data_IF_344240151601
#
_entry.id   IF_344240151601
#
_cell.length_a   1.000
_cell.length_b   1.000
_cell.length_c   1.000
_cell.angle_alpha   90.00
_cell.angle_beta   90.00
_cell.angle_gamma   90.00
#
_symmetry.space_group_name_H-M   'P 1'
#
loop_
_entity.id
_entity.type
_entity.pdbx_description
1 polymer ?
#
# COMPACT_ATOMS: atom_id res chain seq x y z
N UNK A 1 48.18 3.57 34.12
CA UNK A 1 48.67 1.91 33.68
C UNK A 1 47.22 2.27 32.94
N UNK A 2 47.46 2.11 31.53
CA UNK A 2 46.63 1.66 30.61
C UNK A 2 45.44 0.26 30.57
N UNK A 3 44.33 0.40 30.66
CA UNK A 3 43.75 -1.24 30.19
C UNK A 3 42.70 -0.95 29.20
N UNK A 4 42.92 -0.97 28.01
CA UNK A 4 42.21 -1.45 26.93
C UNK A 4 41.59 -2.36 27.36
N UNK A 5 39.97 -2.65 27.34
CA UNK A 5 38.91 -3.10 26.94
C UNK A 5 38.08 -3.24 25.15
N UNK A 6 38.57 -3.91 24.41
CA UNK A 6 38.38 -3.64 23.07
C UNK A 6 36.99 -5.12 22.89
N UNK A 7 35.46 -4.45 23.29
CA UNK A 7 34.41 -5.24 22.62
C UNK A 7 34.44 -5.53 21.56
N UNK A 8 34.57 -6.98 21.41
CA UNK A 8 34.07 -7.85 20.06
C UNK A 8 33.01 -7.94 19.78
N UNK A 9 32.30 -6.94 18.76
CA UNK A 9 31.17 -7.02 18.25
C UNK A 9 30.76 -8.12 17.28
N UNK A 10 30.12 -9.34 17.80
CA UNK A 10 29.89 -10.49 16.99
C UNK A 10 28.64 -10.25 16.07
N UNK A 11 29.06 -9.76 14.76
CA UNK A 11 28.09 -10.02 13.72
C UNK A 11 27.07 -11.20 13.78
N UNK A 12 26.19 -10.67 14.03
CA UNK A 12 24.98 -11.98 13.53
C UNK A 12 25.21 -12.40 11.79
N UNK A 13 24.76 -13.28 11.35
CA UNK A 13 24.53 -13.84 9.91
C UNK A 13 23.09 -12.82 9.33
N UNK A 14 22.96 -11.63 8.81
CA UNK A 14 22.23 -11.56 8.44
C UNK A 14 20.87 -11.84 7.67
N UNK A 15 19.82 -12.01 7.99
CA UNK A 15 18.27 -12.56 7.25
C UNK A 15 17.98 -11.32 6.33
N UNK A 16 18.72 -11.59 5.08
CA UNK A 16 18.05 -10.81 3.82
C UNK A 16 16.18 -10.81 3.85
N UNK A 17 15.74 -10.49 4.25
CA UNK A 17 14.20 -10.24 4.04
C UNK A 17 13.63 -10.01 2.82
N UNK A 18 13.22 -10.99 2.30
CA UNK A 18 13.05 -10.99 1.12
C UNK A 18 11.76 -10.08 0.64
N UNK A 19 12.16 -9.57 -0.41
CA UNK A 19 11.19 -8.95 -1.10
C UNK A 19 9.63 -9.60 -1.40
N UNK A 20 8.46 -9.29 -0.85
CA UNK A 20 7.23 -9.82 -1.38
C UNK A 20 7.01 -9.87 -2.87
N UNK A 21 6.73 -10.25 -3.68
CA UNK A 21 6.07 -10.15 -4.87
C UNK A 21 7.10 -9.55 -6.31
N UNK A 22 7.65 -10.77 -6.71
CA UNK A 22 7.88 -10.71 -8.33
C UNK A 22 8.00 -12.59 -8.99
N UNK A 23 6.88 -13.30 -9.36
CA UNK A 23 6.92 -14.38 -9.34
C UNK A 23 8.24 -14.38 -10.70
N UNK A 24 8.97 -15.45 -9.91
CA UNK A 24 10.31 -15.81 -10.84
C UNK A 24 9.95 -16.00 -12.61
N UNK A 25 9.77 -14.99 -13.42
CA UNK A 25 10.43 -14.51 -14.48
C UNK A 25 11.45 -15.99 -14.88
N UNK A 26 10.99 -16.83 -15.95
CA UNK A 26 12.17 -17.80 -16.26
C UNK A 26 13.53 -17.51 -16.38
N UNK A 27 14.01 -18.19 -15.25
CA UNK A 27 15.64 -18.07 -14.86
C UNK A 27 16.52 -16.95 -15.81
N UNK A 28 16.47 -17.36 -17.18
CA UNK A 28 17.16 -17.44 -18.39
C UNK A 28 16.46 -15.74 -18.57
N UNK A 29 15.84 -15.31 -18.68
CA UNK A 29 15.75 -13.74 -18.84
C UNK A 29 16.35 -13.26 -17.69
N UNK A 30 15.97 -13.33 -16.74
CA UNK A 30 16.94 -12.72 -15.53
C UNK A 30 18.39 -12.66 -15.51
N UNK A 31 19.32 -13.84 -16.48
CA UNK A 31 20.34 -13.58 -16.77
C UNK A 31 20.71 -13.18 -17.53
N UNK A 32 19.82 -13.46 -18.68
CA UNK A 32 20.57 -12.64 -19.97
C UNK A 32 20.60 -10.60 -19.79
N UNK A 33 19.59 -10.25 -18.75
CA UNK A 33 19.52 -8.90 -18.71
C UNK A 33 20.62 -8.39 -17.03
N UNK A 34 20.99 -9.17 -16.43
CA UNK A 34 22.06 -9.04 -15.34
C UNK A 34 23.58 -9.01 -15.91
N UNK A 35 24.29 -8.97 -16.54
CA UNK A 35 25.59 -9.00 -17.12
C UNK A 35 26.07 -9.20 -18.50
N UNK A 36 26.60 -9.74 -19.23
CA UNK A 36 27.13 -9.64 -20.63
C UNK A 36 26.15 -10.08 -21.74
N UNK A 37 25.45 -10.89 -21.25
CA UNK A 37 24.41 -10.87 -22.51
C UNK A 37 23.87 -9.84 -23.30
N UNK A 38 23.27 -9.01 -23.13
CA UNK A 38 23.03 -7.92 -24.33
C UNK A 38 24.07 -7.58 -25.17
N UNK A 39 25.10 -7.44 -24.69
CA UNK A 39 26.23 -7.12 -25.22
C UNK A 39 26.90 -8.17 -26.28
N UNK A 40 26.68 -9.67 -25.71
CA UNK A 40 26.85 -10.37 -26.56
C UNK A 40 25.76 -10.79 -27.42
N UNK A 41 24.66 -10.18 -27.31
CA UNK A 41 23.71 -10.48 -28.34
C UNK A 41 23.98 -9.23 -29.17
N UNK A 42 24.35 -8.15 -28.94
CA UNK A 42 24.80 -7.26 -29.95
C UNK A 42 26.09 -7.67 -31.29
N UNK A 43 26.51 -8.27 -30.38
CA UNK A 43 28.09 -8.42 -31.22
C UNK A 43 27.42 -9.71 -31.91
N UNK A 44 26.92 -10.60 -31.32
CA UNK A 44 26.07 -11.61 -32.60
C UNK A 44 25.49 -11.33 -33.58
N UNK A 45 24.84 -10.16 -33.27
CA UNK A 45 23.70 -9.73 -34.68
C UNK A 45 24.32 -8.84 -35.53
N UNK A 46 25.23 -7.81 -35.13
CA UNK A 46 26.50 -7.47 -35.67
C UNK A 46 27.02 -8.53 -36.88
N UNK A 47 27.48 -9.25 -35.75
CA UNK A 47 28.31 -10.54 -36.84
C UNK A 47 27.31 -11.12 -37.94
N UNK A 48 25.89 -11.25 -37.52
CA UNK A 48 25.34 -11.98 -38.60
C UNK A 48 25.29 -10.96 -39.87
N UNK A 49 24.81 -9.71 -39.53
CA UNK A 49 24.82 -8.97 -40.57
C UNK A 49 25.77 -8.76 -41.49
N UNK A 50 27.26 -8.66 -40.74
CA UNK A 50 28.19 -8.41 -41.59
C UNK A 50 28.80 -9.65 -42.54
N UNK A 51 28.73 -10.81 -41.85
CA UNK A 51 28.86 -11.77 -42.59
C UNK A 51 27.84 -12.22 -43.61
N UNK A 52 26.33 -12.18 -43.44
CA UNK A 52 25.20 -11.68 -45.01
C UNK A 52 26.17 -11.01 -45.55
N UNK A 53 26.41 -10.06 -45.21
CA UNK A 53 26.67 -8.96 -46.20
C UNK A 53 27.77 -9.08 -47.13
N UNK A 54 28.71 -10.00 -46.49
CA UNK A 54 29.59 -10.45 -47.77
C UNK A 54 29.27 -11.80 -48.74
N UNK A 55 28.42 -12.49 -47.93
CA UNK A 55 27.92 -13.50 -48.78
C UNK A 55 27.08 -12.98 -49.91
N UNK A 56 26.04 -11.91 -49.97
CA UNK A 56 24.97 -11.43 -50.61
C UNK A 56 25.57 -10.46 -51.71
N UNK A 57 25.19 -10.89 -53.03
CA UNK A 57 25.50 -9.48 -53.58
C UNK A 57 25.64 -7.59 -53.29
N UNK A 58 26.51 -6.89 -54.26
CA UNK A 58 26.68 -5.56 -53.56
C UNK A 58 25.25 -4.87 -53.83
N UNK A 59 24.69 -5.02 -54.39
CA UNK A 59 23.06 -4.59 -54.21
C UNK A 59 21.79 -4.73 -53.39
N UNK A 60 22.03 -4.81 -52.71
CA UNK A 60 21.67 -5.79 -51.49
C UNK A 60 22.15 -4.78 -50.14
N UNK A 61 21.97 -3.49 -49.96
CA UNK A 61 22.53 -2.87 -48.94
C UNK A 61 22.10 -2.87 -47.69
N UNK A 62 22.85 -3.65 -46.70
CA UNK A 62 22.66 -4.27 -45.98
C UNK A 62 23.11 -3.69 -44.21
N UNK A 63 23.62 -2.53 -44.78
CA UNK A 63 24.92 -1.62 -44.06
C UNK A 63 23.53 -1.07 -42.82
N UNK A 64 22.01 -0.19 -43.41
CA UNK A 64 21.14 0.07 -42.59
C UNK A 64 19.99 -0.83 -41.77
N UNK A 65 20.40 -2.29 -41.96
CA UNK A 65 20.68 -2.72 -40.48
C UNK A 65 20.78 -3.06 -39.81
N UNK A 66 22.02 -2.00 -39.19
CA UNK A 66 22.95 -1.89 -37.83
C UNK A 66 22.23 -1.61 -36.95
N UNK A 67 21.06 -0.43 -37.48
CA UNK A 67 20.07 0.87 -36.88
C UNK A 67 19.38 -0.82 -35.41
N UNK A 68 19.12 -1.58 -36.15
CA UNK A 68 18.46 -2.73 -35.10
C UNK A 68 19.19 -2.84 -34.29
N UNK A 69 20.53 -2.94 -34.10
CA UNK A 69 21.37 -3.37 -32.69
C UNK A 69 21.26 -2.79 -31.69
N UNK A 70 21.41 -1.29 -31.78
CA UNK A 70 21.32 -0.04 -30.69
C UNK A 70 19.98 -0.26 -30.25
N UNK A 71 18.80 -0.33 -31.36
CA UNK A 71 17.33 0.27 -30.60
C UNK A 71 17.09 -1.14 -30.16
N UNK A 72 17.68 -2.23 -30.11
CA UNK A 72 17.39 -3.81 -29.62
C UNK A 72 18.02 -3.31 -28.14
N UNK A 73 19.13 -3.36 -28.28
CA UNK A 73 20.24 -2.97 -26.97
C UNK A 73 19.47 -2.27 -25.82
N UNK A 74 19.21 -1.17 -26.37
CA UNK A 74 18.32 -0.33 -25.73
C UNK A 74 17.06 -0.32 -24.90
N UNK A 75 16.44 -1.30 -25.58
CA UNK A 75 15.72 -2.15 -24.54
C UNK A 75 15.98 -3.21 -23.33
N UNK A 76 17.39 -3.92 -23.49
CA UNK A 76 17.60 -4.75 -22.69
C UNK A 76 18.81 -4.58 -22.01
N UNK A 77 19.10 -3.58 -21.81
CA UNK A 77 20.75 -3.29 -21.46
C UNK A 77 20.22 -1.53 -21.17
N UNK A 78 21.31 -0.59 -20.18
CA UNK A 78 21.30 -0.02 -20.06
C UNK A 78 22.63 1.09 -21.23
N UNK A 79 22.21 2.83 -20.96
CA UNK A 79 22.69 3.51 -21.18
C UNK A 79 23.79 3.32 -22.09
N UNK A 80 25.01 3.42 -21.27
CA UNK A 80 26.83 2.45 -21.52
C UNK A 80 26.61 1.60 -22.63
N UNK A 81 25.92 0.12 -22.46
CA UNK A 81 25.60 -0.69 -23.54
C UNK A 81 25.34 -0.63 -24.63
N UNK A 82 24.39 0.13 -24.67
CA UNK A 82 23.54 1.14 -26.01
C UNK A 82 24.60 2.22 -26.84
N UNK A 83 25.10 2.59 -26.24
CA UNK A 83 26.35 3.41 -26.63
C UNK A 83 27.57 3.10 -27.49
N UNK A 84 27.97 1.96 -26.54
CA UNK A 84 29.24 0.82 -26.88
C UNK A 84 28.35 0.21 -28.36
N UNK A 85 26.88 -0.34 -27.71
CA UNK A 85 26.46 -0.58 -29.47
C UNK A 85 26.24 -0.19 -30.53
N UNK A 86 25.70 1.07 -30.52
CA UNK A 86 25.90 1.61 -31.58
C UNK A 86 27.23 1.96 -31.85
N UNK A 87 28.26 2.80 -31.29
CA UNK A 87 29.45 2.59 -32.11
C UNK A 87 30.04 1.60 -32.51
N UNK A 88 30.25 0.50 -32.26
CA UNK A 88 30.20 -0.82 -32.82
C UNK A 88 29.56 -1.03 -34.89
N UNK A 89 28.28 -0.86 -34.45
CA UNK A 89 27.18 -0.81 -35.35
C UNK A 89 27.58 0.40 -36.27
N UNK A 90 28.14 1.40 -36.14
CA UNK A 90 29.01 2.18 -37.03
C UNK A 90 29.98 2.29 -37.56
N UNK A 91 30.82 1.21 -37.09
CA UNK A 91 32.31 0.62 -37.98
C UNK A 91 31.60 -0.14 -38.52
N UNK A 92 31.16 -1.49 -38.12
CA UNK A 92 30.56 -2.32 -39.25
C UNK A 92 29.78 -2.09 -40.26
N UNK A 93 28.70 -0.85 -40.40
CA UNK A 93 28.34 0.17 -41.43
C UNK A 93 29.42 0.42 -41.84
N UNK A 94 30.25 0.63 -41.63
CA UNK A 94 31.14 1.54 -42.51
C UNK A 94 32.30 0.22 -43.71
N UNK A 95 32.55 -0.57 -42.20
CA UNK A 95 32.91 -1.88 -43.13
C UNK A 95 32.58 -1.99 -44.31
N UNK A 96 31.08 -2.67 -44.04
CA UNK A 96 29.93 -3.30 -45.67
C UNK A 96 29.96 -2.20 -46.45
N UNK A 97 30.02 -0.48 -46.57
CA UNK A 97 29.64 0.16 -46.65
C UNK A 97 31.27 0.45 -47.92
N UNK A 98 32.63 -0.05 -47.45
CA UNK A 98 33.77 0.11 -48.34
C UNK A 98 34.21 -1.59 -48.64
N UNK A 99 33.25 -2.25 -48.71
CA UNK A 99 33.34 -3.94 -49.47
C UNK A 99 32.18 -3.27 -50.32
N UNK A 100 31.52 -2.64 -50.31
CA UNK A 100 29.97 -2.77 -50.87
C UNK A 100 30.46 -0.91 -52.26
N UNK A 101 31.83 -0.83 -52.58
CA UNK A 101 32.50 0.06 -52.93
C UNK A 101 31.66 1.69 -53.07
N UNK A 102 30.68 2.15 -51.97
CA UNK A 102 30.13 3.08 -51.85
C UNK A 102 30.67 4.71 -51.06
N UNK A 103 32.37 4.11 -51.36
CA UNK A 103 33.02 5.39 -50.88
C UNK A 103 32.58 6.72 -51.59
N UNK A 104 32.32 6.52 -52.66
CA UNK A 104 31.99 7.27 -53.60
C UNK A 104 30.91 8.24 -53.93
N UNK A 105 29.99 7.77 -52.89
CA UNK A 105 28.70 8.28 -52.83
C UNK A 105 27.98 8.79 -51.53
N UNK A 106 27.15 9.35 -51.60
CA UNK A 106 26.25 10.10 -50.06
C UNK A 106 25.52 8.71 -49.30
N UNK A 107 25.64 7.57 -50.09
CA UNK A 107 25.35 6.45 -48.95
C UNK A 107 25.43 5.91 -47.80
N UNK A 108 26.90 6.22 -47.50
CA UNK A 108 27.95 5.58 -46.11
C UNK A 108 27.14 6.78 -44.69
N UNK A 109 27.19 7.90 -45.50
CA UNK A 109 26.74 9.21 -44.71
C UNK A 109 25.75 9.05 -43.91
N UNK A 110 24.65 8.55 -44.88
CA UNK A 110 23.41 8.60 -44.61
C UNK A 110 23.03 7.30 -43.52
N UNK A 111 23.47 6.11 -43.86
CA UNK A 111 23.85 5.06 -43.23
C UNK A 111 24.71 5.07 -41.41
N UNK A 112 25.20 6.06 -41.24
CA UNK A 112 25.98 6.42 -40.31
C UNK A 112 24.82 7.96 -39.27
N UNK A 113 24.70 8.02 -40.31
CA UNK A 113 23.18 9.54 -39.26
C UNK A 113 22.24 8.74 -38.98
N UNK A 114 21.86 7.71 -39.69
CA UNK A 114 20.20 6.95 -39.17
C UNK A 114 21.00 5.93 -38.11
N UNK A 115 22.14 5.36 -38.07
CA UNK A 115 22.16 4.77 -36.87
C UNK A 115 22.36 5.85 -35.43
N UNK A 116 22.92 7.06 -36.15
CA UNK A 116 23.66 7.79 -34.83
C UNK A 116 21.88 8.39 -34.04
N UNK A 117 21.20 8.95 -35.47
CA UNK A 117 20.26 9.58 -35.01
C UNK A 117 19.58 8.91 -33.90
N UNK A 118 18.63 7.25 -34.37
CA UNK A 118 18.03 5.93 -33.65
C UNK A 118 18.87 6.20 -32.56
N UNK A 119 19.87 5.75 -32.42
CA UNK A 119 20.66 5.74 -30.88
C UNK A 119 20.39 6.64 -30.10
N UNK A 120 20.88 8.02 -30.85
CA UNK A 120 20.09 9.23 -29.74
C UNK A 120 18.77 9.29 -29.43
N UNK A 121 17.70 8.71 -30.19
CA UNK A 121 16.51 9.21 -30.23
C UNK A 121 16.35 8.01 -29.11
N UNK A 122 16.67 6.74 -28.78
CA UNK A 122 16.52 5.32 -27.90
C UNK A 122 16.73 5.57 -27.19
N UNK A 123 18.11 6.62 -26.64
CA UNK A 123 18.82 6.51 -25.58
C UNK A 123 18.27 7.66 -25.08
N UNK A 124 18.24 8.53 -25.07
CA UNK A 124 17.13 10.10 -24.87
C UNK A 124 15.77 9.36 -24.20
N UNK A 125 14.89 8.69 -24.81
CA UNK A 125 13.62 8.43 -24.65
C UNK A 125 13.57 7.53 -23.42
N UNK A 126 14.62 6.34 -23.37
CA UNK A 126 14.84 5.64 -22.36
C UNK A 126 15.26 6.74 -21.02
N UNK A 127 16.06 7.14 -21.05
CA UNK A 127 16.86 8.32 -20.18
C UNK A 127 15.40 9.22 -19.33
N UNK A 128 14.97 9.43 -20.29
CA UNK A 128 13.58 10.55 -19.79
C UNK A 128 12.56 9.59 -19.04
N UNK A 129 12.57 7.83 -19.54
CA UNK A 129 11.46 7.17 -18.63
C UNK A 129 12.41 6.76 -17.50
N UNK A 130 13.46 6.36 -17.76
CA UNK A 130 14.15 6.14 -16.02
C UNK A 130 14.56 6.90 -14.95
N UNK A 131 14.21 8.56 -15.53
CA UNK A 131 14.34 9.56 -14.86
C UNK A 131 12.90 9.54 -14.10
N UNK A 132 11.60 9.31 -15.10
CA UNK A 132 10.66 9.22 -14.50
C UNK A 132 9.78 8.32 -13.42
N UNK A 133 10.64 6.99 -13.88
CA UNK A 133 10.58 5.60 -12.68
C UNK A 133 11.11 6.15 -11.30
N UNK A 134 12.60 6.74 -11.60
CA UNK A 134 12.84 6.75 -10.09
C UNK A 134 12.88 7.88 -9.47
N UNK A 135 12.12 9.22 -9.91
CA UNK A 135 10.88 10.26 -9.80
C UNK A 135 9.22 9.79 -8.33
N UNK A 136 8.89 8.53 -9.17
CA UNK A 136 7.83 7.93 -8.62
C UNK A 136 8.58 7.16 -7.54
N UNK A 137 9.53 6.28 -7.62
CA UNK A 137 9.87 5.88 -6.49
C UNK A 137 9.97 6.02 -5.35
N UNK A 138 11.44 7.54 -5.51
CA UNK A 138 11.49 8.45 -4.57
C UNK A 138 10.23 9.18 -3.82
N UNK A 139 9.34 9.85 -4.12
CA UNK A 139 8.18 9.69 -4.10
C UNK A 139 7.27 8.30 -2.90
N UNK A 140 7.16 7.39 -3.60
CA UNK A 140 6.83 5.91 -2.77
C UNK A 140 7.48 5.95 -1.30
N UNK A 141 8.79 5.36 -1.52
CA UNK A 141 9.62 5.75 -0.42
C UNK A 141 9.00 6.74 0.59
N UNK A 142 9.01 7.84 0.13
CA UNK A 142 8.74 8.83 1.43
C UNK A 142 7.20 8.57 1.48
N UNK A 143 6.18 8.23 0.59
CA UNK A 143 4.77 8.03 1.15
C UNK A 143 4.88 6.59 1.87
N UNK A 144 5.53 5.72 2.11
CA UNK A 144 5.68 4.76 2.87
C UNK A 144 6.20 4.53 4.30
N UNK A 145 7.13 5.64 4.11
CA UNK A 145 8.03 6.01 5.63
C UNK A 145 7.26 6.74 6.41
N UNK A 146 6.32 7.64 5.54
CA UNK A 146 5.07 8.40 6.46
C UNK A 146 3.87 7.93 7.03
N UNK A 147 3.78 7.09 6.08
CA UNK A 147 2.72 5.86 6.65
C UNK A 147 3.14 5.38 7.54
N UNK A 148 4.02 4.35 7.58
CA UNK A 148 4.62 3.58 8.78
C UNK A 148 4.92 4.45 10.12
N UNK A 149 5.23 5.89 10.07
CA UNK A 149 5.32 6.58 11.46
C UNK A 149 4.23 7.02 11.81
N UNK A 150 3.19 7.25 10.45
CA UNK A 150 1.58 7.38 10.94
C UNK A 150 0.92 6.29 11.91
N UNK A 151 0.54 5.55 11.33
CA UNK A 151 0.01 4.44 11.66
C UNK A 151 1.17 3.29 12.71
N UNK A 152 1.12 3.10 13.53
CA UNK A 152 1.83 2.50 13.99
C UNK A 152 1.88 1.19 14.74
N UNK A 153 2.78 0.61 14.42
CA UNK A 153 2.64 -0.92 14.97
C UNK A 153 2.06 -0.99 16.08
N UNK A 154 0.69 -1.62 16.17
CA UNK A 154 -0.34 -2.01 17.13
C UNK A 154 0.17 -3.18 18.07
N UNK A 155 0.52 -2.98 19.62
CA UNK A 155 0.60 -4.13 20.01
C UNK A 155 -0.06 -5.33 20.09
N UNK A 156 0.54 -6.55 19.83
CA UNK A 156 0.21 -7.64 19.50
C UNK A 156 -0.75 -8.04 20.77
N UNK A 157 -0.90 -7.49 21.86
CA UNK A 157 -1.36 -7.80 22.86
C UNK A 157 -1.84 -6.43 23.56
N UNK A 158 -2.92 -5.87 24.00
CA UNK A 158 -3.36 -5.04 25.05
C UNK A 158 -4.18 -5.20 26.38
N UNK A 159 -3.59 -5.33 26.95
CA UNK A 159 -4.63 -5.80 28.28
C UNK A 159 -5.12 -7.35 28.41
N UNK A 160 -6.56 -7.70 28.41
CA UNK A 160 -7.11 -9.03 27.94
C UNK A 160 -6.98 -9.47 26.71
N UNK A 161 -7.03 -8.26 25.75
CA UNK A 161 -7.16 -8.71 23.88
C UNK A 161 -5.77 -8.69 22.93
N UNK A 162 -6.19 -9.51 22.38
CA UNK A 162 -5.07 -10.03 21.42
C UNK A 162 -5.62 -9.24 20.01
N UNK A 163 -4.67 -8.45 19.41
CA UNK A 163 -5.23 -7.66 18.15
C UNK A 163 -4.16 -7.53 17.18
N UNK A 164 -4.85 -7.87 15.82
CA UNK A 164 -3.65 -7.33 14.53
C UNK A 164 -4.42 -6.76 14.03
N UNK A 165 -3.64 -6.13 13.55
CA UNK A 165 -3.84 -4.79 12.63
C UNK A 165 -3.21 -5.04 11.14
N UNK A 166 -3.14 -4.86 9.74
CA UNK A 166 -3.03 -4.54 8.22
C UNK A 166 -3.18 -3.43 7.86
N UNK A 167 -2.33 -3.12 6.29
CA UNK A 167 -2.67 -2.14 6.15
C UNK A 167 -1.90 -2.47 4.67
N UNK A 168 -3.20 -2.04 3.68
CA UNK A 168 -2.61 -2.13 2.53
C UNK A 168 -2.60 -1.18 1.32
N UNK A 169 -1.82 -0.73 0.86
CA UNK A 169 -2.00 0.79 -0.02
C UNK A 169 -2.63 0.25 -1.31
N UNK A 170 -3.50 0.79 -2.15
CA UNK A 170 -3.98 0.74 -3.32
C UNK A 170 -3.31 0.15 -4.39
N UNK A 171 -2.37 1.23 -4.46
CA UNK A 171 -1.41 1.13 -5.73
C UNK A 171 0.27 1.45 -5.30
N UNK A 172 0.87 0.73 -6.02
CA UNK A 172 2.60 1.15 -6.00
C UNK A 172 3.07 2.50 -6.29
N UNK A 173 2.43 3.26 -7.05
CA UNK A 173 2.04 4.60 -7.20
C UNK A 173 1.05 5.18 -6.46
N UNK A 174 0.21 5.10 -5.69
CA UNK A 174 -0.75 6.12 -5.37
C UNK A 174 -0.06 6.88 -4.45
N UNK A 175 -0.61 8.20 -4.19
CA UNK A 175 -0.72 9.44 -3.33
C UNK A 175 -0.98 8.55 -1.49
N UNK A 176 -0.56 9.47 -0.86
CA UNK A 176 -0.56 8.36 0.83
C UNK A 176 -2.31 8.52 0.93
N UNK A 177 -2.72 7.19 1.01
CA UNK A 177 -3.99 7.29 2.14
C UNK A 177 -4.28 8.07 2.92
N UNK A 178 -5.95 8.01 3.24
CA UNK A 178 -6.43 8.94 4.07
C UNK A 178 -6.28 7.92 5.14
N UNK A 179 -6.58 6.95 5.33
CA UNK A 179 -7.03 5.39 6.21
C UNK A 179 -5.71 5.58 7.57
N UNK A 180 -6.35 5.73 8.99
CA UNK A 180 -6.08 5.79 9.97
C UNK A 180 -6.46 5.12 10.86
N UNK A 181 -5.65 4.31 11.78
CA UNK A 181 -6.23 3.86 12.92
C UNK A 181 -5.25 3.85 14.47
N UNK A 182 -5.49 3.55 15.64
CA UNK A 182 -5.04 4.06 16.82
C UNK A 182 -5.36 2.69 17.46
N UNK A 183 -4.74 2.71 19.11
CA UNK A 183 -5.40 1.99 20.08
C UNK A 183 -4.63 2.61 21.04
N UNK A 184 -5.64 3.07 22.24
CA UNK A 184 -5.02 3.21 23.82
C UNK A 184 -5.40 2.47 24.91
N UNK A 185 -4.97 2.27 25.73
CA UNK A 185 -5.11 1.57 27.08
C UNK A 185 -6.30 2.97 28.19
N UNK A 186 -7.07 3.13 28.43
CA UNK A 186 -7.71 3.92 29.34
C UNK A 186 -7.84 3.09 30.85
N UNK A 187 -8.46 4.17 31.32
CA UNK A 187 -8.44 2.84 32.88
C UNK A 187 -10.19 2.43 33.10
N UNK A 188 -10.91 1.88 32.15
CA UNK A 188 -11.59 1.41 32.02
C UNK A 188 -11.84 0.31 30.94
N UNK A 189 -10.68 0.51 30.29
CA UNK A 189 -10.90 -0.91 29.16
C UNK A 189 -9.60 -0.56 27.93
N UNK A 190 -10.23 -0.94 26.97
CA UNK A 190 -8.85 -1.01 25.51
C UNK A 190 -9.82 0.16 24.87
N UNK A 191 -9.68 0.95 24.31
CA UNK A 191 -10.15 2.27 22.77
C UNK A 191 -9.25 2.16 21.78
N UNK A 192 -10.05 1.66 21.07
CA UNK A 192 -9.77 1.70 19.31
C UNK A 192 -10.35 2.57 17.96
N UNK A 193 -9.86 3.57 17.57
CA UNK A 193 -10.01 4.13 16.40
C UNK A 193 -9.69 3.71 15.31
N UNK A 194 -10.87 3.53 14.18
CA UNK A 194 -10.26 3.53 13.17
C UNK A 194 -11.33 4.64 12.09
N UNK A 195 -10.63 5.01 10.98
CA UNK A 195 -11.20 5.85 10.04
C UNK A 195 -10.63 5.82 8.92
N UNK A 196 -11.22 6.88 7.85
CA UNK A 196 -10.97 7.70 6.84
C UNK A 196 -10.56 9.19 6.58
N UNK A 197 -9.76 9.09 6.17
CA UNK A 197 -9.72 11.06 5.82
C UNK A 197 -10.25 11.44 4.09
N UNK A 198 -11.39 12.07 4.10
CA UNK A 198 -11.54 12.46 2.85
C UNK A 198 -10.44 12.90 2.16
N UNK A 199 -10.16 12.63 1.22
CA UNK A 199 -8.72 12.87 0.04
C UNK A 199 -7.98 12.21 0.21
N UNK A 200 -6.56 12.34 -0.51
CA UNK A 200 -5.31 11.80 -0.75
C UNK A 200 -4.15 12.63 -0.88
N UNK A 201 -2.86 11.82 -0.07
CA UNK A 201 -1.70 12.76 -0.07
C UNK A 201 -1.82 13.50 0.98
N UNK A 202 -0.61 14.52 1.21
CA UNK A 202 -0.20 15.11 2.05
C UNK A 202 -1.40 15.78 2.74
N UNK A 203 -2.33 16.27 2.69
CA UNK A 203 -3.39 16.88 3.36
C UNK A 203 -3.91 15.79 4.21
N UNK A 204 -4.13 15.03 3.28
CA UNK A 204 -4.79 13.70 4.05
C UNK A 204 -4.24 13.20 5.40
N UNK A 205 -3.05 13.41 5.82
CA UNK A 205 -1.72 12.67 6.54
C UNK A 205 -1.67 13.48 7.35
N UNK A 206 -1.71 15.24 7.05
CA UNK A 206 -1.79 15.84 8.25
C UNK A 206 -3.33 16.13 8.83
N UNK A 207 -4.06 15.81 8.63
CA UNK A 207 -5.46 15.48 9.34
C UNK A 207 -5.68 14.23 9.55
N UNK A 208 -5.15 13.09 9.23
CA UNK A 208 -4.56 11.96 9.79
C UNK A 208 -4.04 11.86 11.18
N UNK A 209 -2.69 12.93 11.14
CA UNK A 209 -1.78 13.11 12.19
C UNK A 209 -2.93 13.82 13.32
N UNK A 210 -3.21 15.09 13.27
CA UNK A 210 -4.22 15.80 14.19
C UNK A 210 -5.32 14.77 14.99
N UNK A 211 -6.25 14.12 14.38
CA UNK A 211 -7.43 13.43 14.52
C UNK A 211 -6.04 12.34 15.47
N UNK A 212 -5.54 11.39 15.15
CA UNK A 212 -4.21 10.40 15.76
C UNK A 212 -3.93 11.16 16.88
N UNK A 213 -3.06 12.57 16.92
CA UNK A 213 -3.02 13.17 18.28
C UNK A 213 -3.75 13.23 19.34
N UNK A 214 -4.71 13.97 18.74
CA UNK A 214 -5.99 14.35 19.50
C UNK A 214 -6.51 12.89 20.01
N UNK A 215 -6.43 12.14 19.28
CA UNK A 215 -7.14 10.04 20.16
C UNK A 215 -5.90 10.17 21.34
N UNK A 216 -4.49 9.57 21.14
CA UNK A 216 -3.97 9.30 21.68
C UNK A 216 -3.63 10.05 23.15
N UNK A 217 -3.97 11.46 23.22
CA UNK A 217 -4.10 12.19 24.56
C UNK A 217 -5.32 12.18 24.92
N UNK A 218 -6.62 12.10 24.13
CA UNK A 218 -7.85 12.78 24.93
C UNK A 218 -7.89 10.67 25.75
N UNK A 219 -8.03 9.76 24.77
CA UNK A 219 -8.32 8.11 24.83
C UNK A 219 -8.12 8.12 26.52
N UNK A 220 -6.94 8.76 27.29
CA UNK A 220 -6.67 8.61 28.24
C UNK A 220 -7.06 9.05 29.70
N UNK A 221 -7.70 10.64 29.22
CA UNK A 221 -8.10 11.40 30.10
C UNK A 221 -10.01 11.66 29.88
N UNK A 222 -10.34 11.10 29.01
CA UNK A 222 -12.07 11.27 29.08
C UNK A 222 -12.53 10.04 29.71
N UNK A 223 -13.15 9.48 30.92
CA UNK A 223 -13.91 8.14 31.32
C UNK A 223 -15.07 7.67 30.19
N UNK A 224 -15.92 8.74 29.41
CA UNK A 224 -16.55 8.29 28.28
C UNK A 224 -16.19 8.37 26.95
N UNK A 225 -16.78 7.56 26.32
CA UNK A 225 -16.60 7.38 24.78
C UNK A 225 -17.23 8.86 24.10
N UNK A 226 -18.66 9.22 24.61
CA UNK A 226 -19.14 10.51 24.14
C UNK A 226 -18.13 12.16 24.19
N UNK A 227 -17.65 12.02 25.48
CA UNK A 227 -16.78 12.88 25.72
C UNK A 227 -15.26 12.77 24.99
N UNK A 228 -14.96 12.04 24.81
CA UNK A 228 -13.60 11.37 23.82
C UNK A 228 -14.22 11.79 22.69
N UNK A 229 -14.94 11.29 21.62
CA UNK A 229 -15.92 11.66 20.45
C UNK A 229 -15.92 13.30 20.43
N UNK A 230 -16.01 14.21 21.36
CA UNK A 230 -16.83 15.22 21.12
C UNK A 230 -15.28 16.20 21.25
N UNK A 231 -14.59 16.00 21.84
CA UNK A 231 -13.05 16.40 21.71
C UNK A 231 -12.31 16.19 20.59
N UNK A 232 -12.06 14.97 19.70
CA UNK A 232 -11.89 14.51 18.51
C UNK A 232 -12.75 15.49 17.84
N UNK A 233 -14.02 15.59 17.68
CA UNK A 233 -14.63 16.37 16.71
C UNK A 233 -14.09 17.61 16.56
N UNK A 234 -14.22 18.57 18.56
CA UNK A 234 -13.63 19.66 18.42
C UNK A 234 -11.90 19.98 17.84
N UNK A 235 -10.88 18.68 18.00
CA UNK A 235 -9.94 18.97 17.88
C UNK A 235 -9.30 19.18 16.04
N UNK A 236 -10.49 17.95 15.46
CA UNK A 236 -10.26 18.24 14.08
C UNK A 236 -11.02 19.60 13.32
N UNK A 237 -12.02 19.97 13.73
CA UNK A 237 -12.35 21.24 13.40
C UNK A 237 -11.58 22.11 13.71
N UNK A 238 -10.68 22.16 14.67
CA UNK A 238 -9.87 23.14 14.96
C UNK A 238 -8.63 23.45 14.19
N UNK A 239 -8.02 22.25 13.71
CA UNK A 239 -6.98 21.93 12.71
C UNK A 239 -7.21 22.03 11.09
N UNK A 240 -9.03 22.05 11.00
CA UNK A 240 -9.30 22.46 9.51
C UNK A 240 -9.27 23.82 9.62
N UNK A 241 -9.88 24.87 10.61
CA UNK A 241 -9.52 25.82 10.95
C UNK A 241 -8.80 26.75 10.81
N UNK A 242 -7.65 25.89 11.52
CA UNK A 242 -6.17 26.73 11.35
C UNK A 242 -5.29 26.52 10.11
N UNK A 243 -5.67 25.37 9.08
CA UNK A 243 -5.11 25.07 8.04
C UNK A 243 -5.73 25.65 6.87
N UNK A 244 -6.67 26.30 7.20
CA UNK A 244 -7.05 27.52 6.34
C UNK A 244 -7.03 27.50 4.62
N UNK A 245 -6.98 26.18 4.19
CA UNK A 245 -7.01 26.14 2.65
C UNK A 245 -8.15 26.87 1.79
N UNK A 246 -8.06 28.29 1.88
CA UNK A 246 -8.77 29.16 1.19
C UNK A 246 -8.42 28.57 -0.88
N UNK A 247 -8.53 27.28 -1.02
CA UNK A 247 -8.89 27.10 -2.31
C UNK A 247 -10.30 27.53 -2.46
N UNK A 248 -10.55 27.49 -4.36
CA UNK A 248 -11.83 28.17 -4.74
C UNK A 248 -12.66 26.54 -4.57
N UNK A 249 -12.26 25.41 -4.53
CA UNK A 249 -12.81 24.53 -4.07
C UNK A 249 -12.93 23.56 -2.99
N UNK A 250 -13.72 24.51 -2.16
CA UNK A 250 -14.27 24.50 -0.76
C UNK A 250 -14.75 22.80 -0.71
N UNK A 251 -14.23 21.80 -1.09
CA UNK A 251 -14.53 20.26 -0.94
C UNK A 251 -14.17 20.38 0.55
N UNK A 252 -15.78 20.18 1.15
CA UNK A 252 -16.15 19.25 2.37
C UNK A 252 -14.88 18.64 3.06
N UNK A 253 -14.34 19.03 3.99
CA UNK A 253 -13.26 18.19 4.68
C UNK A 253 -14.09 17.48 5.65
N UNK A 254 -13.89 15.88 5.85
CA UNK A 254 -14.31 15.45 7.18
C UNK A 254 -13.53 14.13 7.27
N UNK A 255 -13.72 13.49 8.49
CA UNK A 255 -13.23 12.51 8.71
C UNK A 255 -14.03 11.85 9.18
N UNK A 256 -14.11 9.97 8.57
CA UNK A 256 -15.00 8.94 9.04
C UNK A 256 -14.39 8.23 9.87
N UNK A 257 -14.91 7.86 10.90
CA UNK A 257 -14.38 7.49 12.43
C UNK A 257 -14.89 6.73 12.52
N UNK A 258 -14.76 5.74 13.33
CA UNK A 258 -15.42 4.57 14.47
C UNK A 258 -14.35 4.56 15.86
N UNK A 259 -15.01 4.89 16.76
CA UNK A 259 -14.65 4.89 17.92
C UNK A 259 -15.72 3.85 18.80
N UNK A 260 -14.22 2.91 19.34
CA UNK A 260 -14.80 1.47 20.13
C UNK A 260 -13.90 1.62 21.28
N UNK A 261 -14.74 1.19 22.50
CA UNK A 261 -14.16 0.68 24.03
C UNK A 261 -14.71 -0.64 24.03
N UNK A 262 -13.45 -1.86 24.15
CA UNK A 262 -14.04 -2.73 25.35
C UNK A 262 -13.50 -2.86 26.90
N UNK A 263 -14.01 -2.24 27.26
CA UNK A 263 -14.20 -3.02 29.36
C UNK A 263 -13.40 -3.83 29.46
N UNK A 264 -13.02 -3.96 30.62
CA UNK A 264 -12.15 -4.82 31.25
C UNK A 264 -13.17 -5.82 32.20
N UNK A 265 -14.05 -5.05 32.35
CA UNK A 265 -14.81 -5.73 33.51
C UNK A 265 -16.61 -6.34 33.24
N UNK A 266 -16.55 -5.97 31.95
CA UNK A 266 -17.94 -6.51 31.68
C UNK A 266 -17.39 -7.29 30.12
N UNK A 267 -18.12 -8.24 29.26
CA UNK A 267 -18.06 -9.00 28.15
C UNK A 267 -18.99 -8.01 26.94
N UNK A 268 -18.85 -7.22 26.83
CA UNK A 268 -19.35 -6.13 25.82
C UNK A 268 -18.05 -5.13 25.03
N UNK A 269 -19.05 -4.50 23.59
CA UNK A 269 -18.28 -3.89 23.34
C UNK A 269 -19.03 -1.99 23.29
N UNK A 270 -18.69 -1.36 23.23
CA UNK A 270 -19.08 0.40 23.30
C UNK A 270 -18.53 1.05 21.84
N UNK A 271 -19.57 0.97 21.61
CA UNK A 271 -18.94 2.21 20.06
C UNK A 271 -19.34 3.27 19.89
N UNK A 272 -19.36 4.36 18.85
CA UNK A 272 -19.34 5.45 18.51
C UNK A 272 -19.02 5.74 17.58
N UNK A 273 -20.02 5.28 16.54
CA UNK A 273 -19.82 5.60 14.70
C UNK A 273 -19.99 7.08 13.83
N UNK A 274 -19.14 7.73 13.70
CA UNK A 274 -19.36 8.92 13.00
C UNK A 274 -19.04 8.52 11.75
N UNK A 275 -19.92 8.22 10.62
CA UNK A 275 -19.71 7.92 9.08
C UNK A 275 -18.84 6.86 8.35
N UNK A 276 -18.11 6.18 9.61
CA UNK A 276 -17.70 5.40 9.28
C UNK A 276 -18.03 3.68 9.24
N UNK A 277 -17.74 2.76 8.34
CA UNK A 277 -18.36 1.56 8.31
C UNK A 277 -18.27 0.73 9.60
N UNK A 278 -19.87 0.10 9.83
CA UNK A 278 -20.07 -0.66 10.67
C UNK A 278 -18.74 -2.12 10.81
N UNK A 279 -18.64 -2.48 12.44
CA UNK A 279 -17.88 -3.70 12.16
C UNK A 279 -18.33 -5.02 12.21
N UNK A 280 -17.81 -6.36 11.86
CA UNK A 280 -18.37 -7.40 12.00
C UNK A 280 -17.61 -7.56 12.94
N UNK A 281 -18.26 -8.49 13.72
CA UNK A 281 -18.18 -9.96 14.53
C UNK A 281 -18.63 -11.38 14.14
N UNK A 282 -17.22 -11.84 13.91
CA UNK A 282 -17.28 -13.46 13.87
C UNK A 282 -17.59 -14.47 14.76
N UNK A 283 -18.46 -15.23 14.95
CA UNK A 283 -18.58 -16.26 15.83
C UNK A 283 -18.46 -17.40 14.98
N UNK A 284 -18.57 -18.89 16.19
CA UNK A 284 -18.60 -20.13 15.25
C UNK A 284 -19.50 -20.37 14.25
N UNK A 285 -20.15 -20.12 14.61
CA UNK A 285 -21.78 -20.30 13.50
C UNK A 285 -22.47 -19.33 12.61
N UNK A 286 -22.21 -17.93 13.26
CA UNK A 286 -22.97 -16.60 12.79
C UNK A 286 -21.84 -15.16 12.76
N UNK A 287 -21.99 -14.60 11.57
CA UNK A 287 -21.48 -13.10 11.62
C UNK A 287 -22.52 -12.22 11.61
N UNK A 288 -21.99 -11.08 12.78
CA UNK A 288 -22.96 -10.08 12.78
C UNK A 288 -22.09 -8.80 12.35
N UNK A 289 -23.42 -7.55 11.51
CA UNK A 289 -22.62 -6.51 11.44
C UNK A 289 -23.02 -5.78 12.56
N UNK A 290 -22.48 -5.19 13.67
CA UNK A 290 -22.45 -4.70 14.34
C UNK A 290 -23.40 -3.18 13.82
N UNK A 291 -24.25 -2.60 13.87
CA UNK A 291 -25.29 -1.44 13.07
C UNK A 291 -25.65 -0.84 14.15
N UNK A 292 -24.89 0.62 13.75
CA UNK A 292 -25.30 1.60 14.94
C UNK A 292 -27.07 2.05 15.26
N UNK A 293 -27.55 1.94 15.84
CA UNK A 293 -28.80 2.51 16.24
C UNK A 293 -29.21 4.11 15.58
N UNK A 294 -27.89 4.79 15.67
CA UNK A 294 -28.06 6.38 15.29
C UNK A 294 -26.78 6.47 15.13
N UNK A 295 -26.21 6.42 13.76
CA UNK A 295 -24.82 6.73 13.35
C UNK A 295 -24.79 8.63 13.42
N UNK A 296 -23.38 9.03 13.92
CA UNK A 296 -23.54 10.32 13.88
C UNK A 296 -22.61 10.79 12.68
N UNK A 297 -22.73 12.17 12.26
CA UNK A 297 -21.89 12.54 11.24
C UNK A 297 -20.24 12.62 11.11
N UNK A 298 -19.59 12.34 9.92
CA UNK A 298 -18.10 12.24 10.39
C UNK A 298 -17.83 13.84 11.12
N UNK A 299 -16.73 13.73 11.29
CA UNK A 299 -15.52 14.59 12.34
C UNK A 299 -15.64 15.45 11.16
N UNK A 300 -15.88 16.86 11.96
CA UNK A 300 -15.83 18.03 10.93
C UNK A 300 -16.83 18.48 10.51
N UNK A 301 -17.88 18.08 10.27
CA UNK A 301 -19.02 18.16 9.76
C UNK A 301 -19.95 18.24 10.45
N UNK A 302 -20.19 18.03 11.89
CA UNK A 302 -20.54 18.36 13.47
C UNK A 302 -20.41 19.41 14.11
N UNK A 303 -21.25 19.83 14.93
CA UNK A 303 -20.87 20.64 16.00
C UNK A 303 -21.35 20.13 16.98
N UNK A 304 -21.45 18.61 17.33
CA UNK A 304 -22.16 17.42 18.29
C UNK A 304 -21.21 17.64 19.74
N UNK A 305 -22.44 18.09 20.62
CA UNK A 305 -21.90 17.91 21.94
C UNK A 305 -21.42 16.42 23.00
N UNK A 306 -21.39 16.37 23.70
CA UNK A 306 -21.04 14.69 24.61
C UNK A 306 -22.36 14.02 24.57
N UNK A 307 -23.53 15.16 24.81
CA UNK A 307 -24.64 14.30 24.65
C UNK A 307 -25.99 14.13 23.79
N UNK A 308 -25.08 14.93 22.67
CA UNK A 308 -25.36 14.36 21.30
C UNK A 308 -25.07 12.93 20.51
N UNK A 309 -23.99 12.61 21.26
CA UNK A 309 -23.80 10.97 20.85
C UNK A 309 -23.95 9.68 21.45
N UNK A 310 -24.32 9.38 20.47
CA UNK A 310 -25.49 7.82 20.87
C UNK A 310 -24.02 6.65 21.06
N UNK A 311 -24.04 6.36 22.29
CA UNK A 311 -23.31 4.80 22.80
C UNK A 311 -24.05 3.46 21.71
N UNK A 312 -23.58 2.85 21.43
CA UNK A 312 -24.30 1.01 21.02
C UNK A 312 -23.40 0.37 21.68
N UNK A 313 -24.10 -0.49 22.74
CA UNK A 313 -23.55 -1.55 23.32
C UNK A 313 -24.17 -2.90 22.43
N UNK A 314 -22.99 -3.54 22.77
CA UNK A 314 -23.18 -5.12 21.82
C UNK A 314 -22.16 -6.11 22.82
N UNK A 315 -22.99 -7.27 22.97
CA UNK A 315 -22.07 -8.38 23.51
C UNK A 315 -21.37 -8.77 22.92
N UNK A 316 -19.91 -8.78 23.76
CA UNK A 316 -18.22 -9.84 22.97
C UNK A 316 -18.08 -10.55 23.96
N UNK A 317 -18.87 -11.92 23.23
CA UNK A 317 -18.27 -13.20 24.07
C UNK A 317 -16.43 -13.36 23.56
N UNK A 318 -15.62 -14.50 24.03
CA UNK A 318 -14.27 -14.94 24.74
C UNK A 318 -14.20 -15.81 23.13
N UNK A 319 -15.37 -16.20 22.25
CA UNK A 319 -14.99 -16.87 20.97
C UNK A 319 -15.31 -16.08 19.92
N UNK A 320 -15.53 -15.05 19.90
CA UNK A 320 -15.97 -13.80 18.82
C UNK A 320 -14.74 -13.22 18.80
N UNK A 321 -14.20 -12.86 17.02
CA UNK A 321 -13.47 -11.79 16.93
C UNK A 321 -14.05 -10.56 15.79
N UNK A 322 -13.86 -9.99 16.68
CA UNK A 322 -14.35 -8.23 15.54
C UNK A 322 -13.10 -7.85 14.84
N UNK A 323 -13.66 -7.56 13.78
CA UNK A 323 -13.39 -7.39 12.31
C UNK A 323 -13.55 -5.65 12.40
N UNK A 324 -12.51 -4.58 12.41
CA UNK A 324 -13.27 -3.29 12.16
C UNK A 324 -12.02 -3.20 10.65
N UNK A 325 -12.42 -2.32 9.94
CA UNK A 325 -12.03 -2.04 8.10
C UNK A 325 -12.65 -0.83 7.85
N UNK A 326 -11.97 -0.20 6.90
CA UNK A 326 -12.05 0.81 6.32
C UNK A 326 -12.40 0.78 4.96
N UNK A 327 -13.45 1.56 4.07
CA UNK A 327 -14.34 1.18 3.34
C UNK A 327 -14.02 0.98 1.87
N UNK A 328 -12.28 0.89 1.44
CA UNK A 328 -11.64 0.33 0.46
C UNK A 328 -11.63 -1.32 0.96
N UNK A 329 -11.79 -2.20 1.57
CA UNK A 329 -12.22 -3.52 1.99
C UNK A 329 -13.67 -4.15 1.46
N UNK A 330 -14.45 -2.86 1.27
CA UNK A 330 -15.94 -3.33 0.63
C UNK A 330 -16.14 -2.59 -0.64
N UNK A 331 -15.37 -1.58 -0.77
CA UNK A 331 -15.85 -1.17 -2.28
C UNK A 331 -14.91 -1.37 -3.17
N UNK A 332 -13.55 -2.66 -2.99
CA UNK A 332 -12.76 -3.29 -4.08
C UNK A 332 -13.69 -3.97 -4.95
N UNK A 333 -13.59 -3.89 -6.31
CA UNK A 333 -14.07 -3.70 -7.53
C UNK A 333 -13.63 -5.48 -7.94
N UNK A 334 -14.35 -6.25 -8.49
CA UNK A 334 -13.94 -7.57 -9.61
C UNK A 334 -13.84 -6.86 -11.03
N UNK A 335 -13.60 -7.43 -12.16
CA UNK A 335 -13.44 -6.97 -13.62
C UNK A 335 -14.60 -7.10 -13.93
N UNK A 336 -15.81 -7.18 -13.71
CA UNK A 336 -17.22 -6.96 -13.72
C UNK A 336 -17.54 -5.51 -12.95
N UNK A 337 -17.00 -5.06 -11.97
CA UNK A 337 -17.40 -3.89 -11.31
C UNK A 337 -18.45 -4.43 -10.64
N UNK A 338 -18.35 -5.68 -9.93
CA UNK A 338 -19.22 -5.98 -8.70
C UNK A 338 -18.23 -5.82 -7.56
N UNK A 339 -18.74 -5.46 -6.21
CA UNK A 339 -18.11 -5.58 -4.95
C UNK A 339 -18.06 -5.97 -4.40
N UNK A 340 -16.91 -6.47 -3.74
CA UNK A 340 -16.55 -7.57 -2.68
C UNK A 340 -17.31 -7.70 -1.38
N UNK A 341 -17.83 -8.80 -1.42
CA UNK A 341 -18.54 -9.46 -0.24
C UNK A 341 -17.83 -9.54 0.98
N UNK A 342 -17.90 -8.48 1.37
CA UNK A 342 -17.02 -9.11 2.92
C UNK A 342 -17.50 -9.92 3.96
N UNK A 343 -19.03 -9.68 4.16
CA UNK A 343 -19.91 -9.95 5.19
C UNK A 343 -19.59 -11.33 4.77
N UNK A 344 -20.18 -11.80 3.32
CA UNK A 344 -19.82 -13.43 3.34
C UNK A 344 -18.52 -13.99 3.48
N UNK A 345 -17.65 -12.98 2.77
CA UNK A 345 -15.99 -14.20 3.44
C UNK A 345 -15.93 -13.65 4.97
N UNK A 346 -16.50 -12.85 5.64
CA UNK A 346 -16.14 -13.13 7.16
C UNK A 346 -17.36 -14.03 7.97
N UNK A 347 -18.33 -14.86 6.87
CA UNK A 347 -19.20 -15.82 7.48
C UNK A 347 -18.55 -17.10 7.42
N UNK A 348 -18.15 -17.50 6.03
CA UNK A 348 -17.18 -18.15 5.49
C UNK A 348 -15.80 -18.76 6.38
N UNK A 349 -15.42 -17.89 7.45
CA UNK A 349 -14.01 -17.69 7.94
C UNK A 349 -14.60 -19.02 9.03
N UNK A 350 -13.65 -20.45 8.85
CA UNK A 350 -13.19 -21.44 9.79
C UNK A 350 -12.56 -21.33 10.97
N UNK A 351 -11.95 -20.08 10.92
CA UNK A 351 -10.54 -19.96 12.19
C UNK A 351 -10.59 -19.74 13.28
N UNK A 352 -10.22 -19.58 13.93
CA UNK A 352 -10.13 -19.06 15.87
C UNK A 352 -9.44 -17.63 16.59
N UNK A 353 -8.33 -17.32 15.00
CA UNK A 353 -7.60 -16.38 15.70
C UNK A 353 -7.58 -15.35 14.59
N UNK A 354 -7.59 -13.80 15.21
CA UNK A 354 -7.27 -12.63 14.73
C UNK A 354 -6.89 -12.17 13.17
N UNK A 355 -5.26 -13.17 13.35
CA UNK A 355 -4.05 -13.13 12.29
C UNK A 355 -5.08 -14.11 11.01
N UNK A 356 -5.29 -15.03 11.38
CA UNK A 356 -6.19 -15.96 10.44
C UNK A 356 -7.25 -15.23 9.88
N UNK A 357 -8.41 -14.36 10.51
CA UNK A 357 -9.17 -13.76 9.82
C UNK A 357 -8.47 -12.40 8.93
N UNK A 358 -7.83 -11.91 9.09
CA UNK A 358 -7.55 -10.99 8.37
C UNK A 358 -6.78 -11.65 7.12
N UNK A 359 -5.78 -12.71 7.50
CA UNK A 359 -5.40 -13.28 5.64
C UNK A 359 -6.16 -13.97 5.09
N UNK A 360 -7.60 -14.45 5.61
CA UNK A 360 -8.74 -14.76 5.08
C UNK A 360 -9.40 -14.07 4.18
N UNK A 361 -9.59 -12.65 4.67
CA UNK A 361 -10.63 -11.79 4.00
C UNK A 361 -9.47 -11.02 2.82
N UNK A 362 -8.06 -10.80 3.10
CA UNK A 362 -6.55 -10.84 2.35
C UNK A 362 -6.79 -11.41 1.11
N UNK A 363 -6.86 -12.54 1.19
CA UNK A 363 -7.22 -13.86 0.15
C UNK A 363 -8.09 -13.54 -0.39
N UNK A 364 -9.32 -13.38 0.13
CA UNK A 364 -10.53 -13.42 -0.47
C UNK A 364 -10.27 -11.88 -1.56
N UNK A 365 -9.88 -11.06 -0.77
CA UNK A 365 -10.07 -9.82 -1.78
C UNK A 365 -8.94 -10.27 -3.00
N UNK A 366 -7.90 -10.84 -2.61
CA UNK A 366 -6.82 -10.98 -4.10
C UNK A 366 -7.57 -11.70 -5.03
N UNK A 367 -8.18 -12.80 -4.46
CA UNK A 367 -8.88 -13.67 -5.42
C UNK A 367 -10.43 -12.74 -5.91
N UNK A 368 -10.74 -11.91 -5.62
CA UNK A 368 -12.00 -10.99 -6.05
C UNK A 368 -11.83 -9.77 -7.34
N UNK A 369 -10.27 -9.56 -7.06
CA UNK A 369 -9.52 -8.02 -7.71
C UNK A 369 -9.23 -8.74 -9.05
N UNK A 370 -8.79 -10.69 -9.09
CA UNK A 370 -8.62 -11.12 -10.32
C UNK A 370 -6.99 -11.71 -10.31
N UNK A 371 -6.81 -11.87 -8.76
CA UNK A 371 -5.71 -13.10 -8.72
C UNK A 371 -3.95 -12.49 -9.19
N UNK A 372 -3.33 -11.97 -8.33
CA UNK A 372 -1.85 -11.28 -8.25
C UNK A 372 -1.62 -10.25 -7.58
N UNK A 373 -0.91 -9.17 -7.57
CA UNK A 373 -0.66 -8.00 -6.72
C UNK A 373 -2.00 -7.77 -7.13
N UNK A 374 -3.02 -7.53 -5.67
CA UNK A 374 -3.84 -6.90 -5.35
C UNK A 374 -4.34 -5.44 -5.88
N UNK A 375 -5.02 -5.32 -6.65
CA UNK A 375 -5.10 -4.17 -7.29
C UNK A 375 -6.34 -3.25 -6.84
N UNK A 376 -6.31 -2.64 -5.76
CA UNK A 376 -7.31 -1.69 -4.93
C UNK A 376 -7.89 -0.18 -5.42
N UNK A 377 -8.47 -0.08 -5.66
CA UNK A 377 -9.18 0.89 -5.91
C UNK A 377 -8.85 2.18 -4.81
N UNK A 378 -9.03 1.98 -3.67
CA UNK A 378 -8.87 2.38 -2.26
C UNK A 378 -7.98 1.78 -1.50
N UNK A 379 -6.98 2.45 -0.34
CA UNK A 379 -6.27 2.00 0.62
C UNK A 379 -7.31 1.02 1.39
N UNK A 380 -6.74 -0.28 2.06
CA UNK A 380 -7.39 -0.79 2.84
C UNK A 380 -6.78 -0.88 4.46
N UNK A 381 -7.15 -0.31 5.36
CA UNK A 381 -7.22 -0.98 7.28
C UNK A 381 -7.96 -1.94 7.53
N UNK A 382 -7.65 -2.57 8.21
CA UNK A 382 -8.06 -3.59 9.14
C UNK A 382 -7.39 -3.51 10.61
N UNK A 383 -8.41 -4.16 11.45
CA UNK A 383 -8.11 -4.59 12.70
C UNK A 383 -8.70 -5.51 13.21
N UNK A 384 -8.60 -6.69 13.51
CA UNK A 384 -9.00 -7.87 14.61
C UNK A 384 -8.62 -7.96 15.58
N UNK A 385 -9.77 -7.70 16.45
CA UNK A 385 -9.68 -7.89 18.26
C UNK A 385 -10.62 -9.46 18.90
N UNK A 386 -9.60 -9.70 19.65
CA UNK A 386 -10.41 -11.11 20.02
C UNK A 386 -9.78 -11.04 21.26
N UNK A 387 -10.84 -11.75 22.57
CA UNK A 387 -10.04 -12.13 24.14
C UNK A 387 -8.63 -13.29 23.80
N UNK A 388 -8.03 -12.70 24.68
CA UNK A 388 -6.55 -13.41 24.67
C UNK A 388 -6.94 -15.00 25.92
N UNK A 389 -6.09 -15.94 25.63
CA UNK A 389 -6.00 -17.16 26.56
C UNK A 389 -5.74 -16.81 27.55
N UNK A 390 -6.55 -16.96 28.63
CA UNK A 390 -5.87 -17.13 30.41
C UNK A 390 -6.40 -16.02 31.17
N UNK A 391 -7.33 -14.65 30.99
CA UNK A 391 -7.82 -13.71 31.60
C UNK A 391 -9.19 -14.41 32.27
N UNK A 392 -9.89 -14.01 33.12
CA UNK A 392 -11.36 -14.56 33.89
C UNK A 392 -12.24 -13.83 33.07
N UNK A 393 -13.07 -14.91 32.85
CA UNK A 393 -14.31 -14.09 31.75
C UNK A 393 -14.89 -12.84 32.46
N UNK A 394 -14.94 -12.14 31.53
CA UNK A 394 -15.86 -10.55 32.82
C UNK A 394 -17.36 -10.92 32.47
N UNK A 395 -17.74 -10.59 34.02
CA UNK A 395 -18.96 -10.76 34.59
C UNK A 395 -20.40 -10.29 33.26
N UNK A 396 -21.43 -11.34 33.26
CA UNK A 396 -22.05 -11.20 32.28
C UNK A 396 -23.08 -9.80 33.34
N UNK A 397 -23.03 -8.60 32.27
CA UNK A 397 -23.69 -7.44 32.72
C UNK A 397 -25.05 -7.92 33.24
N UNK A 398 -25.42 -6.96 34.75
CA UNK A 398 -26.05 -7.54 35.72
C UNK A 398 -27.83 -7.24 34.59
N UNK A 399 -28.89 -8.52 34.46
CA UNK A 399 -29.63 -8.18 33.43
C UNK A 399 -30.59 -7.25 34.73
N UNK A 400 -31.06 -6.29 34.13
CA UNK A 400 -32.51 -5.61 34.53
C UNK A 400 -33.38 -6.30 34.34
N UNK A 401 -33.83 -6.96 35.71
CA UNK A 401 -34.83 -7.80 35.74
C UNK A 401 -35.71 -7.33 36.88
N UNK A 402 -35.79 -6.16 36.74
CA UNK A 402 -36.96 -4.72 37.22
C UNK A 402 -37.78 -4.63 36.58
N UNK A 403 -38.08 -4.23 35.28
CA UNK A 403 -39.45 -3.86 34.71
C UNK A 403 -40.52 -4.84 34.25
N UNK A 404 -40.62 -6.22 34.94
CA UNK A 404 -42.05 -6.96 35.33
C UNK A 404 -42.53 -7.32 36.68
N UNK A 405 -42.73 -5.74 37.36
CA UNK A 405 -44.02 -5.77 38.50
C UNK A 405 -43.68 -4.41 38.55
N UNK A 406 -45.06 -4.22 38.08
CA UNK A 406 -46.05 -3.46 38.26
C UNK A 406 -46.95 -3.11 37.42
#
# INVERSE_FOLDING_TARGET
MKGSLTHRLRRLPGQRAAAPGSGPGPSWVTQMTQGHGPLALAVFMIGAIVVTGFILPPTEHLASLMVVVPATTAVLAGPGTTTLSAALSCVAAFVLDVHDNLLGTSIPAVHQLEILLVSAFVIASRSIRDRSVRELMEVRIVSDTIQRVLLRPLPPRIGPLLVRATYHASHPYAQIGGDLYAVARSAAGVRFLIGDVKGKGLPAVEDAEALLGAFRGAARRFGSLPELVADLEHAVRGHFEETGRTDSDAVERFITALVLEVPDDCAEIHMVTCGHPPPYMAQRSDTLLLSPAVPSPPLGLGSLNAEDYVVDTFPFGREATLLLYTDGAIEARNDDGQFYDLGAHVADWPGSRPEELLQHVLDGLSLHVGGGAIKLDDDIAMIAVQYGDGFPSPSPAPSDERLLTS
#
